data_IF_909910555702
#
_entry.id   IF_909910555702
#
_cell.length_a   1.000
_cell.length_b   1.000
_cell.length_c   1.000
_cell.angle_alpha   90.00
_cell.angle_beta   90.00
_cell.angle_gamma   90.00
#
_symmetry.space_group_name_H-M   'P 1'
#
loop_
_entity.id
_entity.type
_entity.pdbx_description
1 polymer ?
2 non-polymer ?
3 water ?
#
# COMPACT_ATOMS: atom_id res chain seq x y z
N UNK A 1 -1.38 8.05 12.73
CA UNK A 1 -1.37 6.64 13.21
C UNK A 1 0.02 6.12 13.49
N UNK A 2 0.10 4.89 13.99
CA UNK A 2 1.37 4.25 14.29
C UNK A 2 2.03 3.90 12.97
N UNK A 3 3.35 3.82 12.95
CA UNK A 3 4.03 3.49 11.71
C UNK A 3 5.46 3.06 11.91
N UNK A 4 6.01 2.43 10.88
CA UNK A 4 7.38 1.97 10.88
C UNK A 4 7.81 1.95 9.43
N UNK A 5 9.04 2.38 9.18
CA UNK A 5 9.59 2.37 7.83
C UNK A 5 11.05 1.95 7.88
N UNK A 6 11.33 0.81 7.27
CA UNK A 6 12.68 0.29 7.19
C UNK A 6 12.95 0.29 5.70
N UNK A 7 14.04 0.91 5.28
CA UNK A 7 14.33 0.94 3.87
C UNK A 7 13.83 2.21 3.22
N UNK A 8 13.66 2.14 1.91
CA UNK A 8 13.27 3.30 1.12
C UNK A 8 11.80 3.71 1.07
N UNK A 9 10.88 2.74 1.18
CA UNK A 9 9.46 3.04 1.03
C UNK A 9 8.61 2.99 2.30
N UNK A 10 7.84 4.05 2.51
CA UNK A 10 6.96 4.15 3.67
C UNK A 10 5.49 4.12 3.28
N UNK A 11 4.64 3.72 4.23
CA UNK A 11 3.20 3.74 4.01
C UNK A 11 2.86 5.12 4.55
N UNK A 12 2.70 6.08 3.65
CA UNK A 12 2.45 7.47 4.01
C UNK A 12 1.06 7.79 4.51
N UNK A 13 0.05 7.19 3.91
CA UNK A 13 -1.32 7.43 4.34
C UNK A 13 -2.26 6.28 4.05
N UNK A 14 -3.14 6.02 5.01
CA UNK A 14 -4.14 4.98 4.90
C UNK A 14 -5.48 5.70 5.01
N UNK A 15 -6.24 5.71 3.92
CA UNK A 15 -7.53 6.39 3.91
C UNK A 15 -8.53 5.72 4.84
N UNK A 16 -9.10 6.49 5.76
CA UNK A 16 -10.08 5.95 6.69
C UNK A 16 -11.35 5.52 5.96
N UNK A 17 -11.59 6.10 4.78
CA UNK A 17 -12.77 5.75 3.99
C UNK A 17 -12.50 4.51 3.14
N UNK A 18 -11.31 3.94 3.31
CA UNK A 18 -10.93 2.73 2.59
C UNK A 18 -10.77 2.83 1.08
N UNK A 19 -10.61 4.03 0.55
CA UNK A 19 -10.47 4.17 -0.89
C UNK A 19 -9.06 3.97 -1.42
N UNK A 20 -8.05 4.24 -0.59
CA UNK A 20 -6.68 4.10 -1.05
C UNK A 20 -5.65 3.93 0.05
N UNK A 21 -4.44 3.58 -0.38
CA UNK A 21 -3.27 3.45 0.48
C UNK A 21 -2.19 4.13 -0.35
N UNK A 22 -1.50 5.11 0.23
CA UNK A 22 -0.45 5.82 -0.49
C UNK A 22 0.92 5.52 0.10
N UNK A 23 1.86 5.18 -0.78
CA UNK A 23 3.23 4.88 -0.38
C UNK A 23 4.15 5.98 -0.88
N UNK A 24 5.28 6.16 -0.22
CA UNK A 24 6.24 7.14 -0.68
C UNK A 24 7.66 6.64 -0.55
N UNK A 25 8.43 6.79 -1.62
CA UNK A 25 9.83 6.41 -1.58
C UNK A 25 10.49 7.66 -1.00
N UNK A 26 10.87 7.60 0.28
CA UNK A 26 11.48 8.76 0.92
C UNK A 26 12.99 8.86 0.71
N UNK A 27 13.55 7.92 -0.04
CA UNK A 27 14.99 7.91 -0.28
C UNK A 27 15.38 8.57 -1.60
N UNK A 28 16.69 8.62 -1.84
CA UNK A 28 17.21 9.22 -3.06
C UNK A 28 17.56 8.14 -4.08
N UNK A 29 17.04 6.93 -3.87
CA UNK A 29 17.29 5.80 -4.76
C UNK A 29 15.97 5.16 -5.18
N UNK A 30 15.90 4.67 -6.42
CA UNK A 30 14.70 4.01 -6.90
C UNK A 30 14.55 2.67 -6.19
N UNK A 31 13.31 2.21 -6.06
CA UNK A 31 13.04 0.94 -5.39
C UNK A 31 12.24 -0.02 -6.26
N UNK A 32 12.78 -1.22 -6.46
CA UNK A 32 12.08 -2.23 -7.23
C UNK A 32 11.01 -2.80 -6.30
N UNK A 33 9.78 -2.89 -6.78
CA UNK A 33 8.70 -3.42 -5.96
C UNK A 33 7.93 -4.54 -6.66
N UNK A 34 8.54 -5.12 -7.69
CA UNK A 34 7.89 -6.20 -8.40
C UNK A 34 7.61 -7.33 -7.43
N UNK A 35 6.38 -7.83 -7.45
CA UNK A 35 5.96 -8.92 -6.58
C UNK A 35 5.85 -8.56 -5.09
N UNK A 36 5.94 -7.28 -4.77
CA UNK A 36 5.77 -6.87 -3.38
C UNK A 36 4.27 -6.95 -3.12
N UNK A 37 3.85 -6.74 -1.89
CA UNK A 37 2.43 -6.79 -1.58
C UNK A 37 2.08 -5.90 -0.41
N UNK A 38 0.79 -5.67 -0.24
CA UNK A 38 0.29 -4.89 0.88
C UNK A 38 -0.74 -5.75 1.58
N UNK A 39 -0.53 -5.98 2.87
CA UNK A 39 -1.46 -6.78 3.67
C UNK A 39 -2.27 -5.84 4.55
N UNK A 40 -3.58 -5.99 4.48
CA UNK A 40 -4.49 -5.14 5.23
C UNK A 40 -5.33 -5.94 6.22
N UNK A 41 -5.26 -5.54 7.48
CA UNK A 41 -6.01 -6.20 8.55
C UNK A 41 -7.00 -5.20 9.14
N UNK A 42 -8.29 -5.41 8.85
CA UNK A 42 -9.33 -4.54 9.37
C UNK A 42 -10.01 -5.21 10.55
N UNK A 43 -9.80 -4.66 11.74
CA UNK A 43 -10.40 -5.23 12.93
C UNK A 43 -10.03 -6.69 13.06
N UNK A 44 -11.04 -7.55 13.12
CA UNK A 44 -10.81 -8.99 13.25
C UNK A 44 -11.18 -9.73 11.98
N UNK A 45 -11.29 -8.99 10.88
CA UNK A 45 -11.64 -9.59 9.59
C UNK A 45 -10.46 -10.34 8.99
N UNK A 46 -10.73 -11.24 8.03
CA UNK A 46 -9.64 -11.99 7.40
C UNK A 46 -8.74 -10.99 6.68
N UNK A 47 -7.47 -11.35 6.51
CA UNK A 47 -6.52 -10.46 5.85
C UNK A 47 -6.79 -10.27 4.37
N UNK A 48 -6.61 -9.03 3.90
CA UNK A 48 -6.79 -8.70 2.50
C UNK A 48 -5.38 -8.51 1.96
N UNK A 49 -5.13 -8.99 0.75
CA UNK A 49 -3.80 -8.87 0.17
C UNK A 49 -3.80 -8.31 -1.25
N UNK A 50 -3.08 -7.22 -1.44
CA UNK A 50 -2.92 -6.61 -2.75
C UNK A 50 -1.51 -6.96 -3.19
N UNK A 51 -1.36 -7.45 -4.42
CA UNK A 51 -0.03 -7.77 -4.92
C UNK A 51 0.38 -6.78 -6.00
N UNK A 52 1.61 -6.30 -5.92
CA UNK A 52 2.11 -5.38 -6.92
C UNK A 52 2.34 -6.14 -8.20
N UNK A 53 2.44 -5.43 -9.33
CA UNK A 53 2.67 -6.06 -10.63
C UNK A 53 3.98 -6.84 -10.59
N UNK A 54 4.16 -7.79 -11.52
CA UNK A 54 5.41 -8.55 -11.50
C UNK A 54 6.62 -7.64 -11.66
N UNK A 55 6.41 -6.49 -12.31
CA UNK A 55 7.47 -5.52 -12.49
C UNK A 55 6.94 -4.12 -12.18
N UNK A 56 7.65 -3.42 -11.30
CA UNK A 56 7.26 -2.07 -10.91
C UNK A 56 8.38 -1.38 -10.16
N UNK A 57 8.63 -0.12 -10.51
CA UNK A 57 9.66 0.66 -9.85
C UNK A 57 9.07 1.94 -9.28
N UNK A 58 9.32 2.19 -8.00
CA UNK A 58 8.86 3.43 -7.38
C UNK A 58 10.12 4.28 -7.33
N UNK A 59 10.16 5.33 -8.15
CA UNK A 59 11.34 6.18 -8.22
C UNK A 59 11.60 6.98 -6.95
N UNK A 60 12.86 7.36 -6.78
CA UNK A 60 13.31 8.13 -5.63
C UNK A 60 12.42 9.34 -5.36
N UNK A 61 12.04 9.49 -4.10
CA UNK A 61 11.21 10.61 -3.68
C UNK A 61 9.77 10.63 -4.16
N UNK A 62 9.37 9.65 -4.95
CA UNK A 62 8.01 9.62 -5.50
C UNK A 62 6.98 8.82 -4.71
N UNK A 63 5.71 9.12 -4.97
CA UNK A 63 4.61 8.41 -4.32
C UNK A 63 3.83 7.58 -5.33
N UNK A 64 3.12 6.59 -4.80
CA UNK A 64 2.25 5.76 -5.62
C UNK A 64 1.03 5.49 -4.75
N UNK A 65 -0.15 5.69 -5.31
CA UNK A 65 -1.37 5.45 -4.58
C UNK A 65 -2.03 4.22 -5.17
N UNK A 66 -2.42 3.29 -4.30
CA UNK A 66 -3.08 2.07 -4.73
C UNK A 66 -4.54 2.22 -4.34
N UNK A 67 -5.39 2.39 -5.35
CA UNK A 67 -6.82 2.58 -5.17
C UNK A 67 -7.64 1.30 -5.22
N UNK A 68 -8.68 1.24 -4.41
CA UNK A 68 -9.58 0.09 -4.42
C UNK A 68 -10.45 0.28 -5.67
N UNK A 69 -11.06 -0.81 -6.14
CA UNK A 69 -11.88 -0.78 -7.35
C UNK A 69 -13.09 0.16 -7.37
N UNK A 70 -13.66 0.46 -6.21
CA UNK A 70 -14.83 1.33 -6.18
C UNK A 70 -14.56 2.75 -5.71
N UNK A 71 -13.33 3.21 -5.89
CA UNK A 71 -12.94 4.55 -5.45
C UNK A 71 -13.07 5.63 -6.53
N UNK A 72 -13.49 5.24 -7.72
CA UNK A 72 -13.64 6.20 -8.80
C UNK A 72 -12.33 6.62 -9.44
N UNK A 73 -11.27 5.87 -9.15
CA UNK A 73 -9.95 6.17 -9.71
C UNK A 73 -9.65 5.28 -10.91
N UNK A 74 -8.80 5.78 -11.81
CA UNK A 74 -8.42 5.05 -13.00
C UNK A 74 -6.96 4.61 -12.94
N UNK A 75 -6.68 3.41 -13.45
CA UNK A 75 -5.33 2.87 -13.46
C UNK A 75 -4.47 3.84 -14.27
N UNK A 76 -3.50 4.47 -13.61
CA UNK A 76 -2.64 5.43 -14.27
C UNK A 76 -1.21 5.36 -13.73
N UNK A 77 -0.48 4.29 -14.09
CA UNK A 77 0.90 4.14 -13.61
C UNK A 77 1.77 5.27 -14.15
N UNK A 78 2.87 5.59 -13.45
CA UNK A 78 3.27 4.94 -12.20
C UNK A 78 2.76 5.61 -10.92
N UNK A 79 1.96 6.66 -11.06
CA UNK A 79 1.46 7.38 -9.89
C UNK A 79 0.25 6.77 -9.20
N UNK A 80 -0.62 6.12 -9.96
CA UNK A 80 -1.82 5.54 -9.38
C UNK A 80 -2.13 4.17 -9.96
N UNK A 81 -2.29 3.18 -9.08
CA UNK A 81 -2.61 1.83 -9.50
C UNK A 81 -3.98 1.47 -8.94
N UNK A 82 -4.73 0.65 -9.66
CA UNK A 82 -6.05 0.24 -9.21
C UNK A 82 -6.08 -1.25 -8.88
N UNK A 83 -6.59 -1.56 -7.69
CA UNK A 83 -6.72 -2.93 -7.20
C UNK A 83 -8.10 -3.42 -7.63
N UNK A 84 -8.13 -4.30 -8.63
CA UNK A 84 -9.38 -4.82 -9.16
C UNK A 84 -10.09 -5.88 -8.34
N UNK A 85 -9.35 -6.59 -7.49
CA UNK A 85 -9.94 -7.66 -6.69
C UNK A 85 -10.82 -7.23 -5.52
N UNK A 86 -10.70 -5.97 -5.08
CA UNK A 86 -11.48 -5.48 -3.96
C UNK A 86 -12.04 -4.08 -4.22
N UNK A 87 -13.31 -3.86 -3.90
CA UNK A 87 -13.93 -2.56 -4.11
C UNK A 87 -13.53 -1.54 -3.04
N UNK A 88 -13.07 -2.04 -1.90
CA UNK A 88 -12.65 -1.18 -0.80
C UNK A 88 -11.51 -1.81 0.00
N UNK A 89 -10.67 -0.97 0.61
CA UNK A 89 -9.58 -1.45 1.44
C UNK A 89 -10.14 -1.85 2.80
N UNK A 90 -11.37 -1.43 3.07
CA UNK A 90 -11.99 -1.75 4.34
C UNK A 90 -11.94 -0.60 5.33
N UNK A 91 -12.92 -0.56 6.23
CA UNK A 91 -13.01 0.49 7.25
C UNK A 91 -13.15 -0.13 8.63
N UNK A 92 -13.02 0.71 9.66
CA UNK A 92 -13.15 0.22 11.02
C UNK A 92 -12.41 1.07 12.05
N UNK A 93 -12.33 0.56 13.27
CA UNK A 93 -11.65 1.26 14.36
C UNK A 93 -10.15 0.98 14.34
N UNK A 94 -9.78 -0.23 13.95
CA UNK A 94 -8.37 -0.61 13.89
C UNK A 94 -8.02 -1.16 12.51
N UNK A 95 -7.17 -0.43 11.79
CA UNK A 95 -6.77 -0.82 10.45
C UNK A 95 -5.25 -0.90 10.37
N UNK A 96 -4.71 -2.08 10.08
CA UNK A 96 -3.26 -2.23 9.96
C UNK A 96 -2.90 -2.53 8.50
N UNK A 97 -2.01 -1.71 7.95
CA UNK A 97 -1.59 -1.84 6.55
C UNK A 97 -0.09 -2.06 6.53
N UNK A 98 0.33 -3.20 5.99
CA UNK A 98 1.75 -3.53 5.94
C UNK A 98 2.28 -3.70 4.52
N UNK A 99 3.46 -3.14 4.27
CA UNK A 99 4.12 -3.25 2.98
C UNK A 99 5.11 -4.41 3.14
N UNK A 100 4.98 -5.41 2.27
CA UNK A 100 5.79 -6.62 2.30
C UNK A 100 6.63 -6.75 1.04
N UNK A 101 7.91 -7.11 1.17
CA UNK A 101 8.73 -7.25 -0.04
C UNK A 101 8.48 -8.60 -0.73
N UNK A 102 9.21 -8.86 -1.80
CA UNK A 102 9.02 -10.09 -2.57
C UNK A 102 9.35 -11.40 -1.87
N UNK A 103 9.99 -11.33 -0.70
CA UNK A 103 10.32 -12.55 0.03
C UNK A 103 9.53 -12.68 1.33
N UNK A 104 8.46 -11.90 1.46
CA UNK A 104 7.61 -11.99 2.63
C UNK A 104 7.98 -11.23 3.88
N UNK A 105 8.94 -10.32 3.79
CA UNK A 105 9.35 -9.55 4.97
C UNK A 105 8.61 -8.22 5.01
N UNK A 106 8.10 -7.86 6.19
CA UNK A 106 7.39 -6.59 6.34
C UNK A 106 8.44 -5.49 6.42
N UNK A 107 8.40 -4.55 5.48
CA UNK A 107 9.38 -3.47 5.45
C UNK A 107 8.84 -2.13 5.92
N UNK A 108 7.51 -2.03 6.04
CA UNK A 108 6.89 -0.80 6.50
C UNK A 108 5.45 -1.07 6.87
N UNK A 109 4.88 -0.19 7.69
CA UNK A 109 3.50 -0.34 8.08
C UNK A 109 2.95 0.97 8.61
N UNK A 110 1.63 1.04 8.67
CA UNK A 110 0.94 2.18 9.24
C UNK A 110 -0.33 1.58 9.82
N UNK A 111 -0.61 1.93 11.07
CA UNK A 111 -1.78 1.40 11.75
C UNK A 111 -2.61 2.49 12.40
N UNK A 112 -3.92 2.42 12.19
CA UNK A 112 -4.84 3.38 12.76
C UNK A 112 -5.62 2.68 13.86
N UNK A 113 -5.80 3.35 14.99
CA UNK A 113 -6.54 2.77 16.11
C UNK A 113 -7.42 3.83 16.77
X LIG B 1 -5.26 -5.33 -12.98
X LIG B 1 -5.69 -6.33 -11.79
X LIG B 1 -5.45 -3.95 -13.01
X LIG B 1 -6.45 -3.60 -13.84
X LIG B 1 -4.66 -3.42 -12.27
X LIG B 1 -3.49 -3.25 -11.24
#
# INVERSE_FOLDING_TARGET
GSHRTSGRVAVEEVDEEGKFVRLRNKSNEDQSMGNWQIKRQNGDDPLLTYRFPPKFTLKAGQVVTIWAAGAGATHSPPTDLVWKAQNTWGCGNSLRTALINSTGEEVAMRKLVRSVTVVED
GOL C1 O1 C2 O2 C3 O3
#
